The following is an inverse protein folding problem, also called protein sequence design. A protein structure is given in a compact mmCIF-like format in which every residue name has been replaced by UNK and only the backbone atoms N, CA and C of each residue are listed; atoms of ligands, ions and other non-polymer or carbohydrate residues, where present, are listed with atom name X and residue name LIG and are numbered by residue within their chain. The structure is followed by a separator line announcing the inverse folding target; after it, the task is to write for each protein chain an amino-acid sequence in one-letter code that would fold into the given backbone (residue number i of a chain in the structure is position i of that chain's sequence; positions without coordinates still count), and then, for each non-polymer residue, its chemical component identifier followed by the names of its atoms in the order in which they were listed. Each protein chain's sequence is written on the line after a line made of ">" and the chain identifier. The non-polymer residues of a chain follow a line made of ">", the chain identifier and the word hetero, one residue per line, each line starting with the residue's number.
data_IF_511411829307
#
_entry.id   IF_511411829307
#
_cell.length_a   1.000
_cell.length_b   1.000
_cell.length_c   1.000
_cell.angle_alpha   90.00
_cell.angle_beta   90.00
_cell.angle_gamma   90.00
#
_symmetry.space_group_name_H-M   'P 1'
#
loop_
_entity.id
_entity.type
_entity.pdbx_description
1 polymer ?
#
# COMPACT_ATOMS: atom_id res chain seq x y z
N UNK A 1 28.65 11.57 -3.75
CA UNK A 1 27.03 12.87 -3.21
C UNK A 1 26.64 11.49 -2.83
N UNK A 2 26.58 11.95 -1.49
CA UNK A 2 26.01 10.41 -0.56
C UNK A 2 24.66 10.58 -1.31
N UNK A 3 24.10 9.15 -1.35
CA UNK A 3 22.90 9.07 -2.16
C UNK A 3 21.79 9.34 -0.81
N UNK A 4 20.75 10.56 -0.98
CA UNK A 4 19.91 11.18 0.06
C UNK A 4 18.86 9.43 0.17
N UNK A 5 18.68 9.10 1.46
CA UNK A 5 17.84 7.76 1.38
C UNK A 5 16.33 8.44 1.19
N UNK A 6 16.04 7.71 0.36
CA UNK A 6 14.29 7.83 -0.15
C UNK A 6 12.89 7.35 0.80
N UNK A 7 12.96 7.71 1.44
CA UNK A 7 12.02 7.80 3.32
C UNK A 7 11.00 8.51 3.34
N UNK A 8 9.99 7.89 3.36
CA UNK A 8 8.46 8.85 4.29
C UNK A 8 7.89 8.26 5.01
N UNK A 9 7.85 9.21 6.18
CA UNK A 9 7.08 8.84 7.14
C UNK A 9 5.27 9.39 7.69
N UNK A 10 4.93 8.84 7.77
CA UNK A 10 3.00 8.97 8.28
C UNK A 10 2.65 8.50 9.33
N UNK A 11 1.99 9.64 9.83
CA UNK A 11 1.25 9.45 11.34
C UNK A 11 0.11 10.12 11.24
N UNK A 12 -0.77 9.24 11.06
CA UNK A 12 -2.28 9.52 11.18
C UNK A 12 -3.13 9.22 12.39
N UNK A 13 -4.26 10.44 12.69
CA UNK A 13 -4.74 10.26 13.92
C UNK A 13 -5.60 10.38 13.54
N UNK A 14 -7.31 9.80 13.65
CA UNK A 14 -8.94 10.27 13.35
C UNK A 14 -9.28 9.79 14.46
N UNK A 15 -11.00 9.59 14.61
CA UNK A 15 -11.85 8.91 15.22
C UNK A 15 -11.84 7.71 15.61
N UNK A 16 -11.63 7.35 13.84
CA UNK A 16 -12.21 5.76 13.66
C UNK A 16 -10.22 4.76 13.44
N UNK A 17 -9.31 5.69 13.62
CA UNK A 17 -8.20 4.81 13.23
C UNK A 17 -6.93 5.53 13.93
N UNK A 18 -5.72 4.94 14.22
CA UNK A 18 -5.00 5.61 14.51
C UNK A 18 -3.52 4.53 13.40
N UNK A 19 -3.02 5.17 12.65
CA UNK A 19 -2.19 4.42 11.26
C UNK A 19 -0.91 5.28 11.55
N UNK A 20 -0.03 4.50 11.74
CA UNK A 20 1.44 4.85 11.23
C UNK A 20 2.30 4.13 9.89
N UNK A 21 3.15 4.56 9.40
CA UNK A 21 3.64 4.07 8.08
C UNK A 21 5.46 4.74 8.34
N UNK A 22 5.85 3.94 8.06
CA UNK A 22 7.07 4.15 7.46
C UNK A 22 7.94 3.36 6.30
N UNK A 23 7.86 3.78 4.70
CA UNK A 23 8.56 3.65 4.05
C UNK A 23 9.56 3.90 3.23
N UNK A 24 10.85 2.55 3.30
CA UNK A 24 11.98 3.21 2.79
C UNK A 24 11.96 2.70 0.93
N UNK A 25 12.15 3.89 0.05
CA UNK A 25 12.10 3.25 -1.37
C UNK A 25 13.33 2.31 -1.96
N UNK A 26 14.63 2.67 -1.74
CA UNK A 26 15.38 2.05 -1.89
C UNK A 26 16.21 0.96 -0.80
N UNK A 27 15.35 -0.01 -0.49
CA UNK A 27 15.42 -1.12 0.62
C UNK A 27 16.35 -2.60 0.47
N UNK A 28 15.32 -3.67 1.06
CA UNK A 28 15.59 -5.01 0.53
C UNK A 28 14.51 -5.84 1.05
N UNK A 29 13.20 -5.50 1.64
CA UNK A 29 12.16 -6.03 1.57
C UNK A 29 11.98 -6.26 2.80
N UNK A 30 12.48 -5.79 3.75
CA UNK A 30 12.43 -5.72 5.66
C UNK A 30 11.02 -5.09 5.75
N UNK A 31 10.52 -5.87 6.68
CA UNK A 31 8.55 -5.29 7.02
C UNK A 31 8.60 -5.93 8.46
N UNK A 32 8.04 -4.53 9.10
CA UNK A 32 7.33 -5.40 10.46
C UNK A 32 5.87 -4.59 10.30
N UNK A 33 4.93 -5.29 9.81
CA UNK A 33 3.68 -5.17 9.93
C UNK A 33 2.69 -5.48 10.95
N UNK A 34 2.19 -4.69 11.55
CA UNK A 34 1.27 -4.67 12.52
C UNK A 34 -0.45 -4.08 12.39
N UNK A 35 -0.97 -5.07 12.48
CA UNK A 35 -2.71 -4.75 11.71
C UNK A 35 -3.69 -6.12 12.11
N UNK A 36 -4.81 -5.39 12.92
CA UNK A 36 -5.87 -6.96 13.21
C UNK A 36 -6.32 -7.75 11.88
N UNK A 37 -5.79 -6.61 10.52
CA UNK A 37 -6.42 -7.61 9.45
C UNK A 37 -5.24 -8.06 8.51
N UNK A 38 -5.37 -9.40 9.22
CA UNK A 38 -4.31 -10.43 8.61
C UNK A 38 -4.07 -10.62 6.76
N UNK A 39 -4.87 -10.73 6.37
CA UNK A 39 -4.94 -10.84 4.48
C UNK A 39 -4.39 -9.50 4.30
N UNK A 40 -4.52 -8.06 4.46
CA UNK A 40 -3.83 -7.37 4.36
C UNK A 40 -2.50 -7.50 4.54
N UNK A 41 -2.32 -7.45 5.61
CA UNK A 41 -0.71 -7.51 6.58
C UNK A 41 0.27 -8.81 5.85
N UNK A 42 -0.69 -9.74 4.90
CA UNK A 42 -0.07 -10.76 4.15
C UNK A 42 0.40 -9.81 2.67
N UNK A 43 -0.78 -9.23 2.55
CA UNK A 43 -0.53 -8.17 0.71
C UNK A 43 0.44 -7.60 0.77
N UNK A 44 0.73 -6.47 2.12
CA UNK A 44 1.95 -5.65 2.33
C UNK A 44 3.22 -6.09 2.76
N UNK A 45 3.75 -7.33 3.19
CA UNK A 45 4.56 -8.46 3.05
C UNK A 45 4.52 -8.49 1.54
N UNK A 46 3.56 -8.75 0.97
CA UNK A 46 4.38 -8.98 -0.58
C UNK A 46 4.25 -8.06 -1.14
N UNK A 47 3.89 -7.18 -0.90
CA UNK A 47 4.54 -5.53 -1.08
C UNK A 47 6.13 -5.05 -0.93
N UNK A 48 6.41 -5.52 0.05
CA UNK A 48 7.74 -4.79 0.93
C UNK A 48 9.10 -6.15 -0.07
N UNK A 49 8.50 -7.25 -0.05
CA UNK A 49 9.33 -8.45 -0.68
C UNK A 49 9.50 -8.45 -2.38
N UNK A 50 8.61 -7.97 -2.77
CA UNK A 50 9.02 -7.64 -4.49
C UNK A 50 8.77 -6.32 -5.00
N UNK A 51 8.69 -5.15 -4.58
CA UNK A 51 8.99 -3.94 -4.22
C UNK A 51 10.76 -3.18 -4.12
N UNK A 52 11.13 -4.44 -3.52
CA UNK A 52 12.40 -3.85 -2.31
C UNK A 52 12.13 -3.07 -1.72
N UNK A 53 11.07 -1.87 -1.08
CA UNK A 53 11.06 -1.40 -0.31
C UNK A 53 10.66 -2.20 1.38
N UNK A 54 11.44 -1.39 2.20
CA UNK A 54 11.25 -1.38 3.57
C UNK A 54 10.05 -1.22 3.83
N UNK A 55 9.25 -1.47 4.76
CA UNK A 55 8.21 -1.11 5.56
C UNK A 55 8.16 -1.58 6.55
N UNK A 56 7.97 -0.24 7.57
CA UNK A 56 7.14 -0.13 9.03
C UNK A 56 5.82 0.16 9.21
N UNK A 57 5.06 -0.51 9.43
CA UNK A 57 3.18 -0.43 9.50
C UNK A 57 2.80 -0.47 10.75
N UNK A 58 1.79 0.24 11.39
CA UNK A 58 1.34 -0.30 12.27
C UNK A 58 0.07 0.31 12.47
N UNK A 59 -1.35 -0.39 12.34
CA UNK A 59 -2.63 -0.14 12.50
C UNK A 59 -3.55 -0.64 13.31
N UNK A 60 -4.80 0.55 14.29
CA UNK A 60 -5.70 0.42 14.58
C UNK A 60 -6.54 0.92 13.96
N UNK A 61 -7.85 0.43 14.34
CA UNK A 61 -9.04 0.92 13.96
C UNK A 61 -10.67 0.85 14.56
N UNK A 62 -11.68 0.67 14.07
CA UNK A 62 -12.99 0.18 14.93
C UNK A 62 -13.25 -0.68 13.88
N UNK A 63 -12.91 -1.59 14.47
CA UNK A 63 -13.00 -3.33 13.69
C UNK A 63 -14.12 -3.88 14.40
N UNK A 64 -14.91 -3.25 15.41
CA UNK A 64 -16.10 -3.35 15.58
C UNK A 64 -17.35 -3.20 14.81
N UNK A 65 -17.29 -2.06 13.75
CA UNK A 65 -17.93 -1.18 12.55
C UNK A 65 -17.94 -2.47 11.75
N UNK A 66 -16.47 -2.71 11.12
CA UNK A 66 -16.26 -3.22 10.02
C UNK A 66 -14.55 -2.75 9.77
N UNK A 67 -14.11 -3.30 8.21
CA UNK A 67 -12.50 -3.32 7.99
C UNK A 67 -12.07 -1.83 6.97
N UNK A 68 -13.05 -1.28 6.43
CA UNK A 68 -13.21 -0.33 6.14
C UNK A 68 -12.43 1.12 6.22
N UNK A 69 -12.68 1.58 7.29
CA UNK A 69 -11.89 2.80 7.96
C UNK A 69 -10.69 2.34 7.58
N UNK A 70 -10.52 0.98 8.52
CA UNK A 70 -8.78 0.93 8.54
C UNK A 70 -7.59 0.86 7.65
N UNK A 71 -8.15 0.02 6.42
CA UNK A 71 -8.34 -0.22 5.09
C UNK A 71 -8.02 1.41 3.96
N UNK A 72 -8.71 1.40 4.03
CA UNK A 72 -8.77 3.03 3.90
C UNK A 72 -7.52 3.81 4.38
N UNK A 73 -7.78 3.80 5.38
CA UNK A 73 -6.67 5.16 6.44
C UNK A 73 -5.42 4.17 5.80
N UNK A 74 -5.04 3.00 6.24
CA UNK A 74 -3.70 2.52 5.62
C UNK A 74 -3.08 2.80 4.34
N UNK A 75 -4.19 2.88 3.40
CA UNK A 75 -4.20 3.07 1.58
C UNK A 75 -3.37 4.65 2.11
N UNK A 76 -4.72 5.79 2.28
CA UNK A 76 -3.89 6.64 2.53
C UNK A 76 -2.72 7.24 3.01
N UNK A 77 -2.02 6.63 3.96
CA UNK A 77 -1.06 6.93 4.83
C UNK A 77 0.27 6.16 3.79
N UNK A 78 -0.34 4.93 3.08
CA UNK A 78 1.04 4.37 2.45
C UNK A 78 1.19 5.36 0.68
N UNK A 79 0.40 5.81 0.18
CA UNK A 79 -0.13 6.98 -0.53
C UNK A 79 0.90 8.14 -0.36
N UNK A 80 1.13 8.55 1.05
CA UNK A 80 1.37 10.19 1.57
C UNK A 80 2.60 9.38 1.80
N UNK A 81 2.82 8.45 2.14
CA UNK A 81 4.68 7.63 2.69
C UNK A 81 5.28 7.81 1.42
N UNK A 82 4.64 7.06 -0.07
CA UNK A 82 5.11 7.14 -1.06
C UNK A 82 5.27 8.70 -1.43
N UNK A 83 4.47 9.04 -1.48
CA UNK A 83 4.62 10.66 -2.07
C UNK A 83 5.73 11.40 -1.58
N UNK A 84 6.11 11.64 -0.28
CA UNK A 84 7.31 12.23 0.66
C UNK A 84 8.49 11.46 0.15
N UNK A 85 8.44 10.02 0.22
CA UNK A 85 9.54 9.33 -0.24
C UNK A 85 10.38 9.60 -1.54
N UNK A 86 9.34 10.15 -2.31
CA UNK A 86 9.58 10.23 -4.47
C UNK A 86 10.19 11.70 -4.38
N UNK A 87 10.22 12.48 -3.35
CA UNK A 87 10.63 14.25 -3.27
C UNK A 87 9.97 14.37 -4.64
N UNK A 88 10.98 15.38 -5.31
CA UNK A 88 10.85 16.16 -6.53
C UNK A 88 10.63 15.20 -8.00
N UNK A 89 10.67 13.84 -7.63
CA UNK A 89 10.36 13.18 -8.98
C UNK A 89 11.26 13.00 -9.99
N UNK A 90 12.50 13.58 -9.67
CA UNK A 90 13.51 14.13 -10.79
C UNK A 90 14.93 13.07 -11.09
N UNK A 91 14.88 12.02 -12.20
CA UNK A 91 15.60 11.09 -12.30
C UNK A 91 15.21 9.69 -12.21
N UNK A 92 14.06 9.83 -11.82
CA UNK A 92 13.19 8.39 -12.09
C UNK A 92 12.65 7.99 -13.30
N UNK A 93 12.47 6.34 -13.17
CA UNK A 93 11.73 5.73 -14.61
C UNK A 93 10.33 6.64 -15.11
N UNK A 94 9.87 6.85 -13.68
CA UNK A 94 8.40 7.51 -13.80
C UNK A 94 7.16 6.93 -14.14
N UNK A 95 7.64 5.58 -15.11
CA UNK A 95 6.62 4.72 -16.01
C UNK A 95 7.13 3.32 -15.02
N UNK A 96 6.09 2.47 -15.13
CA UNK A 96 6.54 0.98 -14.76
C UNK A 96 5.13 0.47 -15.25
N UNK A 97 5.42 -0.95 -15.46
CA UNK A 97 4.68 -2.09 -15.83
C UNK A 97 4.94 -3.72 -15.10
N UNK A 98 3.72 -3.95 -14.61
CA UNK A 98 4.36 -5.76 -14.15
C UNK A 98 3.49 -6.86 -14.38
N UNK A 99 3.70 -7.75 -15.01
CA UNK A 99 2.66 -9.25 -14.96
C UNK A 99 3.19 -9.89 -14.17
N UNK A 100 2.43 -10.16 -13.11
CA UNK A 100 2.48 -11.34 -11.94
C UNK A 100 1.38 -12.55 -12.46
N UNK A 101 1.95 -13.99 -12.74
CA UNK A 101 1.20 -15.11 -12.59
C UNK A 101 0.78 -15.86 -10.71
N UNK A 102 -0.07 -16.24 -10.55
CA UNK A 102 0.00 -16.95 -9.70
C UNK A 102 -0.78 -18.13 -9.63
N UNK A 103 -0.40 -19.34 -9.94
CA UNK A 103 -1.47 -20.11 -10.65
C UNK A 103 -1.99 -20.21 -11.78
N UNK A 104 -3.34 -20.09 -11.38
CA UNK A 104 -4.48 -19.60 -12.82
C UNK A 104 -4.45 -18.31 -13.16
N UNK A 105 -4.46 -17.33 -12.00
CA UNK A 105 -4.19 -15.98 -11.98
C UNK A 105 -3.63 -15.36 -12.64
N UNK A 106 -3.51 -14.04 -13.05
CA UNK A 106 -2.54 -13.08 -13.21
C UNK A 106 -2.99 -11.63 -13.55
N UNK A 107 -2.23 -11.17 -13.03
CA UNK A 107 -2.41 -9.38 -12.46
C UNK A 107 -1.51 -9.01 -13.40
N UNK A 108 -2.02 -7.71 -14.01
CA UNK A 108 -1.19 -6.48 -14.51
C UNK A 108 -1.36 -5.40 -14.22
N UNK A 109 -0.21 -4.76 -13.52
CA UNK A 109 -0.31 -3.35 -13.38
C UNK A 109 0.66 -2.29 -13.84
N UNK A 110 0.24 -1.34 -14.21
CA UNK A 110 0.63 -0.59 -14.99
C UNK A 110 1.01 1.37 -13.88
N UNK A 111 2.00 1.80 -14.54
CA UNK A 111 1.76 3.17 -12.69
C UNK A 111 2.44 4.32 -13.81
N UNK A 112 2.25 5.23 -13.82
CA UNK A 112 2.78 7.00 -14.09
C UNK A 112 2.71 7.58 -12.71
N UNK A 113 4.21 8.03 -12.60
CA UNK A 113 4.21 8.90 -11.03
C UNK A 113 4.50 10.02 -11.18
N UNK A 114 2.93 10.38 -11.62
CA UNK A 114 2.47 12.07 -12.92
C UNK A 114 1.87 13.23 -11.92
N UNK A 115 1.82 12.82 -10.67
CA UNK A 115 0.65 14.11 -9.91
C UNK A 115 -0.51 14.32 -10.24
N UNK A 116 -0.95 13.33 -11.38
CA UNK A 116 -2.23 13.19 -11.23
C UNK A 116 -3.13 11.86 -10.50
N UNK A 117 -3.88 12.12 -9.89
CA UNK A 117 -4.52 10.79 -9.57
C UNK A 117 -5.10 10.51 -10.21
N UNK A 118 -5.45 8.64 -10.30
CA UNK A 118 -6.16 8.59 -11.56
C UNK A 118 -5.94 6.37 -11.35
N UNK A 119 -7.17 5.90 -10.94
CA UNK A 119 -7.50 4.64 -10.76
C UNK A 119 -8.07 3.87 -11.75
N UNK A 120 -7.64 3.06 -12.74
CA UNK A 120 -8.28 2.29 -13.49
C UNK A 120 -8.26 0.65 -12.91
N UNK A 121 -9.04 0.56 -12.25
CA UNK A 121 -9.72 -0.61 -11.64
C UNK A 121 -10.32 -2.35 -12.64
N UNK A 122 -9.96 -2.60 -13.03
CA UNK A 122 -10.76 -3.84 -13.71
C UNK A 122 -10.07 -5.59 -13.03
N UNK A 123 -10.13 -5.71 -11.78
CA UNK A 123 -10.09 -7.07 -11.33
C UNK A 123 -11.03 -7.94 -10.55
N UNK A 124 -12.09 -9.04 -11.45
CA UNK A 124 -12.97 -9.30 -11.22
C UNK A 124 -12.70 -10.30 -9.76
N UNK A 125 -12.75 -9.39 -8.71
CA UNK A 125 -13.25 -10.73 -7.47
C UNK A 125 -14.41 -11.07 -7.20
N UNK A 126 -14.46 -12.12 -6.58
CA UNK A 126 -16.30 -13.02 -6.90
C UNK A 126 -16.71 -13.09 -5.62
N UNK A 127 -15.20 -13.44 -4.34
CA UNK A 127 -15.24 -13.79 -3.11
C UNK A 127 -16.25 -12.34 -2.36
N UNK A 128 -16.45 -12.20 -1.26
CA UNK A 128 -17.13 -11.09 -0.60
C UNK A 128 -15.92 -10.85 0.83
N UNK A 129 -15.03 -12.03 0.80
CA UNK A 129 -14.23 -11.75 2.08
C UNK A 129 -13.09 -12.62 2.02
N UNK A 130 -11.59 -12.13 2.22
CA UNK A 130 -10.31 -13.09 2.16
C UNK A 130 -10.31 -12.78 4.13
N UNK A 131 -10.33 -13.93 4.68
CA UNK A 131 -10.51 -13.54 6.49
C UNK A 131 -11.59 -12.47 6.37
N UNK A 132 -10.58 -11.48 7.62
CA UNK A 132 -11.18 -10.57 7.86
C UNK A 132 -11.36 -9.03 6.86
N UNK A 133 -10.59 -9.25 5.69
CA UNK A 133 -10.52 -8.06 4.88
C UNK A 133 -12.01 -8.08 3.95
N UNK A 134 -13.07 -7.57 3.89
CA UNK A 134 -14.01 -7.29 2.52
C UNK A 134 -13.13 -7.00 1.74
N UNK A 135 -13.47 -7.82 0.17
CA UNK A 135 -13.23 -7.84 -1.36
C UNK A 135 -13.19 -6.20 -1.35
N UNK A 136 -14.17 -5.71 -1.71
CA UNK A 136 -14.83 -4.17 -1.80
C UNK A 136 -13.86 -3.30 -1.33
N UNK A 137 -13.08 -3.57 -0.45
CA UNK A 137 -12.03 -2.48 0.02
C UNK A 137 -10.41 -2.58 -0.56
N UNK A 138 -10.39 -3.71 -1.24
CA UNK A 138 -9.01 -3.87 -1.62
C UNK A 138 -8.84 -3.09 -2.85
N UNK A 139 -10.30 -2.32 -3.78
CA UNK A 139 -10.14 -1.27 -4.33
C UNK A 139 -10.04 0.00 -4.08
N UNK A 140 -10.37 0.14 -2.91
CA UNK A 140 -10.73 1.72 -1.81
C UNK A 140 -9.39 1.79 -1.27
N UNK A 141 -8.48 0.71 -1.14
CA UNK A 141 -6.86 0.70 -0.73
C UNK A 141 -6.06 1.33 -1.79
N UNK A 142 -6.41 1.34 -3.27
CA UNK A 142 -5.51 1.47 -4.36
C UNK A 142 -5.97 2.75 -4.68
N UNK A 143 -7.69 3.35 -4.20
CA UNK A 143 -8.10 4.47 -4.21
C UNK A 143 -7.71 5.52 -3.60
N UNK A 144 -7.80 5.52 -2.39
CA UNK A 144 -7.32 6.47 -1.78
C UNK A 144 -5.98 7.31 -1.64
#
# INVERSE_FOLDING_TARGET
>A
MAEERRVGDIKRKTRETEVFVELELDGNGLHQIDTEITFLSHMLTLFAVHSLCNLKLAARGDMEVDDHHTVEDIGICMGEAIKMALGDKKGITRYGEAIIPMDEALARVIIDLSNRPGLFYDVPVTAERLGVLSTENIKEFFQA
#
